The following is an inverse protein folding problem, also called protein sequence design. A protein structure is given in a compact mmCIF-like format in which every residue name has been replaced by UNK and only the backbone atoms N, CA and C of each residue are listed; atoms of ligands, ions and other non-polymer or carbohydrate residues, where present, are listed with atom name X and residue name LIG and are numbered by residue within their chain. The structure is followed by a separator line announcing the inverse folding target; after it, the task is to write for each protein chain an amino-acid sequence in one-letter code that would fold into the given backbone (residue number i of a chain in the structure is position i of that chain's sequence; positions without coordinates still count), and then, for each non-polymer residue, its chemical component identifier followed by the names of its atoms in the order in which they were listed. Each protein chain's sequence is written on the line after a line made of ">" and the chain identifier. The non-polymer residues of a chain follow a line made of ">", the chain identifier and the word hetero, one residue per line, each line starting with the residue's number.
data_IF_509039446987
#
_entry.id   IF_509039446987
#
_cell.length_a   1.000
_cell.length_b   1.000
_cell.length_c   1.000
_cell.angle_alpha   90.00
_cell.angle_beta   90.00
_cell.angle_gamma   90.00
#
_symmetry.space_group_name_H-M   'P 1'
#
loop_
_entity.id
_entity.type
_entity.pdbx_description
1 polymer ?
#
# COMPACT_ATOMS: atom_id res chain seq x y z
N UNK A 1 2.45 -17.22 -2.48
CA UNK A 1 0.98 -17.39 -3.07
C UNK A 1 -0.02 -16.65 -2.57
N UNK A 2 0.11 -16.34 -0.92
CA UNK A 2 -0.82 -15.92 -0.18
C UNK A 2 -1.16 -14.02 -0.49
N UNK A 3 0.02 -13.59 -0.95
CA UNK A 3 0.67 -12.43 -1.14
C UNK A 3 0.13 -11.99 -2.50
N UNK A 4 -0.10 -12.99 -3.38
CA UNK A 4 -0.80 -11.94 -4.58
C UNK A 4 -2.48 -12.61 -4.02
N UNK A 5 -2.53 -13.26 -3.57
CA UNK A 5 -4.22 -13.37 -3.22
C UNK A 5 -4.83 -11.99 -2.22
N UNK A 6 -3.40 -11.99 -1.80
CA UNK A 6 -4.27 -10.42 -1.01
C UNK A 6 -4.33 -9.13 -1.69
N UNK A 7 -2.99 -9.14 -2.55
CA UNK A 7 -2.85 -8.04 -3.47
C UNK A 7 -4.41 -8.13 -4.72
N UNK A 8 -4.52 -9.38 -4.91
CA UNK A 8 -5.80 -9.45 -5.71
C UNK A 8 -6.99 -9.26 -5.04
N UNK A 9 -7.02 -9.67 -4.04
CA UNK A 9 -8.25 -9.08 -3.12
C UNK A 9 -8.49 -7.94 -2.80
N UNK A 10 -7.27 -7.03 -2.47
CA UNK A 10 -7.47 -5.74 -2.06
C UNK A 10 -7.78 -5.00 -4.22
N UNK A 11 -7.29 -5.63 -5.06
CA UNK A 11 -7.58 -4.75 -6.17
C UNK A 11 -9.30 -5.59 -6.34
N UNK A 12 -10.11 -6.31 -5.99
CA UNK A 12 -10.92 -7.14 -6.34
C UNK A 12 -12.04 -6.30 -5.05
N UNK A 13 -11.71 -5.82 -4.13
CA UNK A 13 -12.36 -4.67 -3.04
C UNK A 13 -12.34 -3.14 -3.52
N UNK A 14 -11.53 -2.69 -4.20
CA UNK A 14 -11.48 -1.41 -5.24
C UNK A 14 -12.43 -1.43 -5.92
N UNK A 15 -12.46 -2.81 -6.93
CA UNK A 15 -13.45 -3.32 -7.79
C UNK A 15 -14.56 -3.02 -7.53
N UNK A 16 -14.96 -4.04 -6.53
CA UNK A 16 -16.42 -4.19 -5.93
C UNK A 16 -16.99 -2.68 -5.50
N UNK A 17 -15.70 -2.34 -4.59
CA UNK A 17 -16.35 -0.96 -4.25
C UNK A 17 -16.38 0.43 -5.05
N UNK A 18 -16.23 0.34 -6.54
CA UNK A 18 -16.48 0.68 -7.44
C UNK A 18 -17.90 0.56 -8.16
N UNK A 19 -18.09 -0.55 -8.46
CA UNK A 19 -19.21 -1.41 -8.71
C UNK A 19 -20.68 -1.14 -8.01
N UNK A 20 -19.90 -0.52 -6.74
CA UNK A 20 -21.38 -0.64 -5.55
C UNK A 20 -21.57 1.29 -5.94
N UNK A 21 -20.97 1.73 -6.03
CA UNK A 21 -21.43 3.34 -6.03
C UNK A 21 -22.15 3.80 -7.13
N UNK A 22 -23.15 4.38 -6.98
CA UNK A 22 -24.13 5.00 -7.78
C UNK A 22 -23.74 5.91 -8.95
N UNK A 23 -24.73 5.73 -10.05
CA UNK A 23 -24.11 6.11 -11.35
C UNK A 23 -22.90 7.68 -11.64
N UNK A 24 -21.94 8.04 -11.51
CA UNK A 24 -21.06 9.22 -11.31
C UNK A 24 -22.13 10.29 -12.28
N UNK A 25 -22.17 11.12 -11.84
CA UNK A 25 -21.88 12.36 -12.58
C UNK A 25 -20.68 12.54 -12.70
N UNK A 26 -20.79 13.97 -13.91
CA UNK A 26 -19.65 14.37 -14.69
C UNK A 26 -18.51 14.99 -13.74
N UNK A 27 -18.51 15.47 -12.41
CA UNK A 27 -17.56 15.48 -11.86
C UNK A 27 -16.79 14.78 -10.88
N UNK A 28 -18.26 13.42 -11.01
CA UNK A 28 -17.67 12.40 -9.73
C UNK A 28 -16.43 11.09 -10.63
N UNK A 29 -16.56 11.51 -12.28
CA UNK A 29 -15.88 11.04 -13.09
C UNK A 29 -14.18 11.67 -13.24
N UNK A 30 -14.38 12.79 -13.14
CA UNK A 30 -13.14 13.45 -13.10
C UNK A 30 -12.62 13.07 -11.54
N UNK A 31 -13.01 13.15 -10.21
CA UNK A 31 -12.18 12.46 -9.43
C UNK A 31 -12.22 11.19 -9.20
N UNK A 32 -12.58 10.20 -9.65
CA UNK A 32 -12.65 8.77 -9.95
C UNK A 32 -11.01 8.72 -10.92
N UNK A 33 -10.76 9.29 -11.43
CA UNK A 33 -9.53 9.74 -12.72
C UNK A 33 -8.53 10.30 -11.77
N UNK A 34 -8.16 11.29 -10.84
CA UNK A 34 -7.61 11.43 -10.16
C UNK A 34 -7.28 10.78 -9.08
N UNK A 35 -8.15 9.62 -9.02
CA UNK A 35 -8.12 9.04 -7.56
C UNK A 35 -7.62 7.49 -8.06
N UNK A 36 -7.58 7.23 -9.14
CA UNK A 36 -6.90 6.42 -9.97
C UNK A 36 -5.38 6.35 -10.40
N UNK A 37 -5.00 7.67 -10.58
CA UNK A 37 -3.88 7.95 -10.88
C UNK A 37 -3.17 8.02 -9.79
N UNK A 38 -3.81 8.93 -8.56
CA UNK A 38 -3.03 8.80 -7.22
C UNK A 38 -2.64 7.40 -6.70
N UNK A 39 -3.42 6.38 -6.85
CA UNK A 39 -3.37 4.82 -6.61
C UNK A 39 -2.25 4.14 -7.56
N UNK A 40 -1.99 4.53 -8.95
CA UNK A 40 -1.29 4.08 -9.98
C UNK A 40 0.03 5.03 -9.10
N UNK A 41 -0.11 6.07 -8.69
CA UNK A 41 1.55 6.25 -8.62
C UNK A 41 1.68 5.85 -6.86
N UNK A 42 1.08 5.67 -6.15
CA UNK A 42 1.78 5.26 -4.94
C UNK A 42 2.23 3.62 -5.12
N UNK A 43 1.38 2.92 -6.45
CA UNK A 43 1.77 1.65 -6.45
C UNK A 43 3.23 1.27 -6.78
N UNK A 44 3.70 2.52 -8.00
CA UNK A 44 4.63 2.50 -8.39
C UNK A 44 5.87 2.92 -7.35
N UNK A 45 5.45 3.89 -6.05
CA UNK A 45 6.48 4.41 -5.66
C UNK A 45 6.18 4.28 -4.59
N UNK A 46 5.70 3.14 -4.09
CA UNK A 46 5.92 3.15 -2.55
C UNK A 46 7.42 2.62 -1.97
N UNK A 47 8.00 1.87 -2.38
CA UNK A 47 9.68 2.15 -2.24
C UNK A 47 10.41 3.20 -2.13
N UNK A 48 10.02 4.54 -2.54
CA UNK A 48 9.98 5.50 -1.86
C UNK A 48 9.75 6.42 -1.02
N UNK A 49 10.18 7.47 -0.39
CA UNK A 49 9.93 8.68 0.56
C UNK A 49 8.52 9.42 -0.10
N UNK A 50 7.28 8.68 0.25
CA UNK A 50 6.12 9.49 -0.47
C UNK A 50 5.75 10.14 1.22
N UNK A 51 5.61 11.67 0.36
CA UNK A 51 4.63 12.43 1.68
C UNK A 51 3.25 13.05 0.82
N UNK A 52 2.22 12.34 1.35
CA UNK A 52 0.79 12.57 1.12
C UNK A 52 0.47 14.14 0.97
N UNK A 53 1.12 15.06 1.78
CA UNK A 53 0.84 16.54 1.94
C UNK A 53 1.01 17.03 0.24
N UNK A 54 2.32 16.55 0.20
CA UNK A 54 3.06 16.99 -1.04
C UNK A 54 2.67 16.84 -2.13
N UNK A 55 2.08 15.45 -2.29
CA UNK A 55 1.16 14.93 -3.40
C UNK A 55 -0.14 15.46 -3.78
N UNK A 56 -1.06 16.19 -2.41
CA UNK A 56 -1.94 16.57 -2.35
C UNK A 56 -1.75 18.02 -3.03
N UNK A 57 -1.01 18.49 -2.53
CA UNK A 57 -0.50 20.08 -2.87
C UNK A 57 0.04 20.32 -4.73
N UNK A 58 0.49 19.28 -4.68
CA UNK A 58 1.01 19.71 -6.28
C UNK A 58 -0.10 19.16 -7.13
N UNK A 59 -1.04 18.62 -7.11
CA UNK A 59 -2.33 18.42 -7.38
C UNK A 59 -3.03 19.41 -7.27
N UNK A 60 -3.13 20.46 -6.55
CA UNK A 60 -3.70 21.47 -5.76
C UNK A 60 -5.09 20.95 -5.48
N UNK A 61 -5.01 19.76 -4.84
CA UNK A 61 -5.83 18.95 -3.85
C UNK A 61 -5.68 19.83 -2.37
N UNK A 62 -6.68 19.28 -1.65
CA UNK A 62 -7.05 19.86 -0.35
C UNK A 62 -6.68 18.91 0.49
N UNK A 63 -5.43 18.59 1.76
CA UNK A 63 -5.48 17.41 2.12
C UNK A 63 -6.68 16.63 2.68
N UNK A 64 -7.57 17.42 3.14
CA UNK A 64 -9.01 16.68 3.84
C UNK A 64 -9.84 16.27 2.65
N UNK A 65 -9.60 16.59 1.88
CA UNK A 65 -10.21 16.51 0.33
C UNK A 65 -9.82 15.69 -0.39
N UNK A 66 -8.73 15.14 -0.02
CA UNK A 66 -7.75 14.15 -0.94
C UNK A 66 -7.86 12.78 -0.47
N UNK A 67 -7.50 12.95 1.31
CA UNK A 67 -7.48 11.70 2.30
C UNK A 67 -9.10 11.12 2.13
N UNK A 68 -10.33 11.79 2.08
CA UNK A 68 -11.56 11.61 2.01
C UNK A 68 -12.28 10.77 0.86
N UNK A 69 -11.61 11.50 -0.49
CA UNK A 69 -11.83 11.25 -2.01
C UNK A 69 -11.06 9.90 -2.41
N UNK A 70 -9.42 9.59 -1.69
CA UNK A 70 -9.10 8.95 -1.45
C UNK A 70 -9.65 7.29 -0.94
N UNK A 71 -10.40 7.77 0.33
CA UNK A 71 -10.77 6.93 0.99
C UNK A 71 -12.41 6.16 0.42
N UNK A 72 -12.91 7.20 -0.17
CA UNK A 72 -14.30 6.62 -0.69
C UNK A 72 -13.63 6.40 -2.21
N UNK A 73 -13.12 6.29 -3.10
CA UNK A 73 -12.34 5.54 -3.78
C UNK A 73 -11.83 4.22 -3.47
N UNK A 74 -11.18 4.15 -2.24
CA UNK A 74 -10.12 2.67 -2.41
C UNK A 74 -11.23 1.47 -1.48
N UNK A 75 -11.35 2.89 0.07
CA UNK A 75 -12.31 2.21 0.85
C UNK A 75 -10.69 2.30 1.95
N UNK A 76 -10.09 3.01 1.74
CA UNK A 76 -8.66 3.25 3.18
C UNK A 76 -7.96 4.30 2.38
N UNK A 77 -7.12 5.06 3.52
CA UNK A 77 -6.99 6.07 3.54
C UNK A 77 -5.55 6.32 2.87
N UNK A 78 -4.92 7.12 2.20
CA UNK A 78 -3.41 7.35 1.51
C UNK A 78 -2.68 6.60 2.27
N UNK A 79 -2.20 6.44 3.75
CA UNK A 79 -1.30 6.40 4.87
C UNK A 79 -1.32 4.59 4.63
N UNK A 80 -2.56 3.87 4.99
CA UNK A 80 -3.07 2.75 5.20
C UNK A 80 -3.07 2.06 4.16
N UNK A 81 -3.08 2.86 2.32
CA UNK A 81 -2.84 2.11 1.55
C UNK A 81 -1.60 1.91 1.21
N UNK A 82 -0.41 3.18 1.50
CA UNK A 82 1.03 2.72 1.15
C UNK A 82 1.76 1.73 2.48
N UNK A 83 1.17 1.50 3.73
CA UNK A 83 1.50 0.77 4.58
C UNK A 83 1.16 -0.48 4.38
N UNK A 84 0.12 -1.02 3.83
CA UNK A 84 -0.62 -2.11 3.38
C UNK A 84 0.72 -2.40 1.93
N UNK A 85 1.15 -1.56 0.90
CA UNK A 85 1.37 -2.34 -0.05
C UNK A 85 3.36 -2.59 0.43
N UNK A 86 3.79 -1.80 1.77
CA UNK A 86 5.25 -1.97 1.68
C UNK A 86 4.97 -3.29 2.90
N UNK A 87 4.09 -3.60 3.30
CA UNK A 87 4.29 -4.78 4.42
C UNK A 87 3.79 -6.40 2.97
N UNK A 88 3.36 -6.10 2.45
CA UNK A 88 3.09 -6.95 1.33
C UNK A 88 3.95 -7.28 0.56
N UNK A 89 4.98 -6.46 0.06
CA UNK A 89 6.01 -6.51 -0.70
C UNK A 89 7.25 -6.84 0.18
N UNK A 90 7.41 -6.37 1.32
CA UNK A 90 8.33 -6.80 2.36
C UNK A 90 7.85 -8.76 2.79
N UNK A 91 6.79 -8.62 3.05
CA UNK A 91 6.59 -10.35 3.40
C UNK A 91 6.77 -11.43 1.81
N UNK A 92 6.51 -11.04 0.37
CA UNK A 92 6.93 -11.46 -0.27
C UNK A 92 8.35 -11.80 -0.43
N UNK A 93 9.12 -10.68 -0.39
CA UNK A 93 10.64 -10.79 -0.17
C UNK A 93 10.78 -11.77 1.19
N UNK A 94 10.25 -11.50 2.36
CA UNK A 94 10.40 -12.42 3.18
C UNK A 94 10.71 -13.99 2.74
N UNK A 95 9.19 -14.21 1.89
CA UNK A 95 9.27 -15.57 1.28
C UNK A 95 10.02 -16.24 0.27
N UNK A 96 10.49 -15.12 -0.45
CA UNK A 96 11.10 -15.83 -1.89
C UNK A 96 12.17 -15.04 -1.88
N UNK A 97 12.98 -14.53 -1.44
CA UNK A 97 14.29 -13.86 -0.97
C UNK A 97 14.91 -14.37 0.16
N UNK A 98 16.65 -14.78 -0.16
CA UNK A 98 17.57 -14.47 1.12
C UNK A 98 18.38 -13.16 1.25
N UNK A 99 17.21 -11.81 1.01
CA UNK A 99 17.61 -10.82 1.54
C UNK A 99 17.76 -10.83 2.70
N UNK A 100 18.41 -9.75 3.80
CA UNK A 100 18.52 -9.82 5.01
C UNK A 100 17.38 -8.55 5.53
N UNK A 101 16.97 -8.49 6.82
CA UNK A 101 15.74 -7.97 6.90
C UNK A 101 16.34 -6.26 7.10
N UNK A 102 17.83 -6.01 6.84
CA UNK A 102 17.92 -4.37 6.97
C UNK A 102 18.09 -4.00 5.11
N UNK A 103 18.36 -5.03 4.12
CA UNK A 103 17.95 -5.21 2.89
C UNK A 103 16.56 -5.07 2.45
N UNK A 104 15.87 -5.87 2.95
CA UNK A 104 14.23 -5.86 2.95
C UNK A 104 13.54 -4.28 2.95
N UNK A 105 13.66 -4.02 4.13
CA UNK A 105 13.61 -2.54 4.80
C UNK A 105 13.61 -1.32 3.84
N UNK A 106 14.90 -1.33 3.34
CA UNK A 106 15.92 -0.33 2.26
C UNK A 106 14.69 -0.18 0.66
N UNK A 107 14.16 -2.03 0.78
CA UNK A 107 14.06 -2.03 -0.68
C UNK A 107 12.45 -1.75 -0.71
N UNK A 108 11.74 -1.63 0.95
CA UNK A 108 10.38 -1.36 0.79
C UNK A 108 10.04 -0.21 1.18
N UNK A 109 11.05 1.13 1.48
CA UNK A 109 11.12 2.08 1.93
C UNK A 109 11.47 2.58 3.21
N UNK A 110 11.72 1.92 4.14
CA UNK A 110 11.81 2.25 5.19
C UNK A 110 13.17 1.92 5.16
N UNK A 111 14.21 3.32 6.07
CA UNK A 111 15.59 3.99 6.38
C UNK A 111 16.07 2.95 7.42
N UNK A 112 15.38 2.79 8.31
CA UNK A 112 15.26 1.90 9.42
C UNK A 112 14.91 0.95 10.24
N UNK A 113 15.61 -0.08 10.06
CA UNK A 113 15.26 -1.82 9.82
C UNK A 113 14.57 -1.83 11.29
N UNK A 114 14.87 -1.34 12.78
CA UNK A 114 13.93 -1.24 13.57
C UNK A 114 12.66 -0.70 13.93
N UNK A 115 12.16 0.16 13.06
CA UNK A 115 11.06 0.66 12.66
C UNK A 115 10.36 -0.25 11.90
N UNK A 116 11.08 -0.57 10.57
CA UNK A 116 10.51 -1.48 9.82
C UNK A 116 9.64 -2.72 10.77
N UNK A 117 10.87 -3.10 11.12
CA UNK A 117 10.51 -4.62 12.47
C UNK A 117 9.22 -4.19 12.76
N UNK A 118 8.78 -3.58 13.71
CA UNK A 118 7.86 -2.51 14.64
C UNK A 118 6.42 -2.89 14.23
N UNK A 119 6.60 -2.06 13.16
CA UNK A 119 5.56 -1.70 11.88
C UNK A 119 4.99 -3.39 11.50
N UNK A 120 5.99 -3.69 10.78
CA UNK A 120 6.10 -5.21 10.48
C UNK A 120 5.26 -6.25 11.43
N UNK A 121 5.75 -6.17 12.74
CA UNK A 121 5.08 -7.33 13.63
C UNK A 121 3.52 -6.58 13.93
N UNK A 122 3.16 -5.62 14.14
CA UNK A 122 1.99 -4.65 14.31
C UNK A 122 1.22 -5.29 13.00
N UNK A 123 1.39 -5.45 11.89
CA UNK A 123 0.56 -5.51 11.00
C UNK A 123 0.28 -7.08 10.78
N UNK A 124 1.36 -7.61 10.93
CA UNK A 124 1.37 -8.88 10.43
C UNK A 124 1.41 -10.26 11.74
N UNK A 125 1.42 -9.46 13.11
CA UNK A 125 1.72 -10.26 14.30
C UNK A 125 2.89 -11.16 14.06
N UNK A 126 3.88 -11.07 13.78
CA UNK A 126 5.03 -11.93 13.86
C UNK A 126 5.94 -10.58 13.31
N UNK A 127 7.16 -10.85 13.80
CA UNK A 127 8.36 -10.35 13.42
C UNK A 127 8.82 -10.19 12.35
N UNK A 128 9.56 -9.41 11.06
CA UNK A 128 9.92 -10.35 10.23
C UNK A 128 10.95 -11.25 10.20
N UNK A 129 11.39 -11.74 10.92
CA UNK A 129 12.59 -13.29 11.04
C UNK A 129 11.57 -14.24 11.58
N UNK A 130 10.85 -13.94 12.64
CA UNK A 130 9.53 -15.47 12.74
C UNK A 130 8.32 -15.44 11.42
N UNK A 131 8.37 -14.60 10.74
CA UNK A 131 7.44 -14.51 9.21
C UNK A 131 8.73 -15.34 8.76
N UNK A 132 10.15 -15.20 8.37
CA UNK A 132 10.98 -15.92 7.18
C UNK A 132 11.13 -17.09 7.78
N UNK A 133 10.97 -17.63 8.85
CA UNK A 133 10.74 -18.73 9.15
C UNK A 133 9.75 -19.71 9.26
N UNK A 134 8.69 -19.10 9.25
CA UNK A 134 7.41 -19.86 9.11
C UNK A 134 7.16 -19.73 7.61
N UNK A 135 7.20 -19.19 6.91
CA UNK A 135 6.86 -18.94 5.79
C UNK A 135 8.04 -18.93 4.34
N UNK A 136 9.14 -19.23 4.87
CA UNK A 136 10.17 -19.18 3.73
C UNK A 136 9.71 -20.58 3.12
N UNK A 137 9.66 -20.16 1.67
CA UNK A 137 9.80 -21.60 -0.09
C UNK A 137 11.12 -21.73 0.10
N UNK A 138 11.52 -20.76 -0.16
CA UNK A 138 13.59 -21.08 -0.24
C UNK A 138 13.85 -22.23 0.76
N UNK A 139 14.53 -23.50 0.51
CA UNK A 139 15.15 -23.89 1.13
C UNK A 139 16.70 -23.59 1.08
#
# INVERSE_FOLDING_TARGET
>A
YEELCVYYLMELLILTHRLSSEKPRKSNLLTMQEMEQAVQYFSQNYNSPINIDEYAHSHNFSISWFIQSFKQYTGTTPTQYLLFLRISNAKNLLENTSFNISEISRAIGYENPLYFSRIFKKQSGLSPSEYRKKYQIIM
#
